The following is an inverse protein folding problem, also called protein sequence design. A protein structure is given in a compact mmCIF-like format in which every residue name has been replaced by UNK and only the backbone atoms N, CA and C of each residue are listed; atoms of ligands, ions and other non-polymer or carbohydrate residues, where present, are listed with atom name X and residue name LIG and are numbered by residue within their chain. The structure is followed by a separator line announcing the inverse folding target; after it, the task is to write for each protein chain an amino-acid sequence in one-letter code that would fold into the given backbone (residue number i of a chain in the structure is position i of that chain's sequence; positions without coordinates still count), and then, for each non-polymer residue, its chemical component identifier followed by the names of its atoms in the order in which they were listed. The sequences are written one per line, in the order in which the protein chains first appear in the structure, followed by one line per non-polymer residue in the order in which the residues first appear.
data_IF_880373577294
#
_entry.id   IF_880373577294
#
_cell.length_a   1.000
_cell.length_b   1.000
_cell.length_c   1.000
_cell.angle_alpha   90.00
_cell.angle_beta   90.00
_cell.angle_gamma   90.00
#
_symmetry.space_group_name_H-M   'P 1'
#
loop_
_entity.id
_entity.type
_entity.pdbx_description
1 polymer ?
#
# COMPACT_ATOMS: atom_id res chain seq x y z
N UNK A 1 -8.94 -1.67 2.54
CA UNK A 1 -9.49 -1.29 1.43
C UNK A 1 -10.85 -1.71 0.67
N UNK A 2 -10.74 -2.65 0.92
CA UNK A 2 -12.26 -3.33 0.84
C UNK A 2 -13.02 -3.72 2.27
N UNK A 3 -14.37 -4.27 1.96
CA UNK A 3 -15.17 -5.05 3.41
C UNK A 3 -14.44 -6.34 3.66
N UNK A 4 -13.95 -7.12 2.86
CA UNK A 4 -13.19 -8.41 3.42
C UNK A 4 -11.91 -8.42 4.03
N UNK A 5 -11.66 -7.15 3.84
CA UNK A 5 -10.21 -6.73 5.21
C UNK A 5 -10.49 -6.25 5.79
N UNK A 6 -11.98 -5.75 5.83
CA UNK A 6 -12.25 -5.38 6.93
C UNK A 6 -13.20 -6.08 8.16
N UNK A 7 -13.81 -7.41 7.37
CA UNK A 7 -14.44 -8.73 7.70
C UNK A 7 -12.80 -8.99 8.72
N UNK A 8 -11.83 -9.47 8.17
CA UNK A 8 -10.67 -9.80 8.51
C UNK A 8 -10.49 -9.54 9.83
N UNK A 9 -10.16 -8.45 9.46
CA UNK A 9 -9.74 -7.33 11.28
C UNK A 9 -10.71 -7.51 12.28
N UNK A 10 -12.22 -7.75 11.92
CA UNK A 10 -13.32 -7.77 12.93
C UNK A 10 -13.16 -8.92 13.48
N UNK A 11 -12.88 -9.99 12.71
CA UNK A 11 -12.99 -11.94 13.41
C UNK A 11 -11.69 -11.77 13.80
N UNK A 12 -10.93 -11.02 13.59
CA UNK A 12 -9.37 -11.25 14.50
C UNK A 12 -9.36 -10.35 16.08
N UNK A 13 -11.16 -9.99 16.30
CA UNK A 13 -10.94 -9.40 17.14
C UNK A 13 -11.02 -8.04 17.71
N UNK A 14 -10.63 -7.03 16.64
CA UNK A 14 -10.15 -5.82 16.68
C UNK A 14 -11.38 -4.68 16.92
N UNK A 15 -11.38 -4.05 17.52
CA UNK A 15 -13.20 -3.46 18.12
C UNK A 15 -12.83 -1.99 17.55
N UNK A 16 -11.31 -1.40 17.28
CA UNK A 16 -11.07 0.23 17.09
C UNK A 16 -11.56 0.24 15.64
N UNK A 17 -12.47 1.51 15.39
CA UNK A 17 -12.85 1.91 14.77
C UNK A 17 -12.16 1.80 12.61
N UNK A 18 -12.82 1.21 11.92
CA UNK A 18 -12.52 0.38 10.61
C UNK A 18 -12.80 1.78 9.65
N UNK A 19 -12.25 2.69 8.58
CA UNK A 19 -12.50 3.10 7.44
C UNK A 19 -12.76 2.31 6.47
N UNK A 20 -13.23 1.97 5.60
CA UNK A 20 -12.75 1.32 4.07
C UNK A 20 -12.62 2.89 3.21
N UNK A 21 -11.50 2.94 2.88
CA UNK A 21 -11.19 4.39 1.97
C UNK A 21 -11.61 4.04 0.42
N UNK A 22 -11.98 2.67 0.06
CA UNK A 22 -12.49 2.60 -1.66
C UNK A 22 -14.19 2.65 -1.64
N UNK A 23 -15.15 1.85 -2.23
CA UNK A 23 -15.82 1.70 -3.04
C UNK A 23 -16.62 -0.05 -2.44
N UNK A 24 -17.52 0.39 -1.66
CA UNK A 24 -18.28 -0.80 -1.02
C UNK A 24 -19.24 -1.19 -1.46
N UNK A 25 -19.79 -1.94 -2.57
CA UNK A 25 -21.13 -2.14 -3.23
C UNK A 25 -22.01 -2.55 -2.13
N UNK A 26 -23.18 -1.40 -2.45
CA UNK A 26 -24.45 -0.98 -1.35
C UNK A 26 -25.38 -2.57 -0.94
N UNK A 27 -25.34 -3.14 -2.05
CA UNK A 27 -26.00 -4.60 -1.84
C UNK A 27 -25.00 -5.39 -0.09
N UNK A 28 -23.47 -5.08 -0.31
CA UNK A 28 -23.34 -5.44 0.98
C UNK A 28 -23.41 -4.51 2.27
N UNK A 29 -24.21 -3.85 2.43
CA UNK A 29 -24.77 -2.34 3.43
C UNK A 29 -24.90 -3.48 4.39
N UNK A 30 -25.53 -4.52 4.48
CA UNK A 30 -25.71 -5.91 5.80
C UNK A 30 -24.39 -5.92 6.29
N UNK A 31 -23.39 -6.40 5.85
CA UNK A 31 -21.92 -6.11 5.94
C UNK A 31 -20.99 -5.16 6.83
N UNK A 32 -21.35 -3.93 5.94
CA UNK A 32 -20.97 -2.39 6.66
C UNK A 32 -21.38 -2.76 8.44
N UNK A 33 -23.01 -2.75 8.20
CA UNK A 33 -24.15 -2.72 9.55
C UNK A 33 -22.92 -3.80 10.49
N UNK A 34 -23.33 -4.78 10.37
CA UNK A 34 -22.73 -5.91 11.31
C UNK A 34 -21.65 -5.85 11.58
N UNK A 35 -20.77 -5.36 11.00
CA UNK A 35 -19.00 -5.39 11.16
C UNK A 35 -18.84 -3.62 11.53
N UNK A 36 -19.71 -3.23 12.28
CA UNK A 36 -19.38 -1.38 12.44
C UNK A 36 -18.24 -1.16 11.48
N UNK A 37 -18.36 -1.13 10.22
CA UNK A 37 -17.48 -0.29 9.53
C UNK A 37 -17.98 1.10 8.85
N UNK A 38 -16.78 2.07 9.21
CA UNK A 38 -16.91 3.39 8.53
C UNK A 38 -16.83 3.34 6.80
N UNK A 39 -17.68 3.76 6.38
CA UNK A 39 -17.86 3.85 4.73
C UNK A 39 -17.42 5.53 3.93
N UNK A 40 -16.83 5.13 3.30
CA UNK A 40 -16.47 6.62 2.50
C UNK A 40 -17.16 7.17 1.43
N UNK A 41 -17.80 8.10 1.61
CA UNK A 41 -18.67 8.41 0.57
C UNK A 41 -17.76 9.27 -0.41
N UNK A 42 -17.75 9.25 -1.67
CA UNK A 42 -17.09 9.94 -3.10
C UNK A 42 -17.92 10.35 -3.33
N UNK A 43 -18.81 10.56 -4.00
CA UNK A 43 -20.05 10.94 -5.11
C UNK A 43 -21.55 10.65 -4.16
N UNK A 44 -22.04 11.82 -4.95
CA UNK A 44 -23.46 12.66 -5.02
C UNK A 44 -24.38 11.25 -4.86
N UNK A 45 -24.60 10.49 -6.39
CA UNK A 45 -24.85 9.12 -6.31
C UNK A 45 -25.08 8.10 -5.74
N UNK A 46 -23.63 7.84 -5.56
CA UNK A 46 -22.61 6.55 -4.22
C UNK A 46 -23.30 6.87 -3.06
N UNK A 47 -23.55 8.41 -2.53
CA UNK A 47 -23.90 8.38 -1.22
C UNK A 47 -25.79 8.18 -1.13
N UNK A 48 -26.62 8.53 -2.23
CA UNK A 48 -27.39 8.08 -2.03
C UNK A 48 -27.95 6.71 -2.22
N UNK A 49 -27.27 5.79 -2.81
CA UNK A 49 -27.76 4.27 -2.53
C UNK A 49 -26.88 3.90 -1.46
N UNK A 50 -26.21 4.69 -1.02
CA UNK A 50 -25.77 4.09 0.66
C UNK A 50 -26.71 4.42 1.71
N UNK A 51 -27.22 5.47 1.31
CA UNK A 51 -28.61 6.32 2.46
C UNK A 51 -29.77 5.23 2.03
N UNK A 52 -30.04 4.85 0.70
CA UNK A 52 -31.19 4.09 0.49
C UNK A 52 -31.20 2.60 1.28
N UNK A 53 -29.35 1.91 0.74
CA UNK A 53 -29.65 0.50 1.63
C UNK A 53 -29.54 0.86 2.60
N UNK A 54 -29.08 2.28 3.57
CA UNK A 54 -29.27 1.90 4.90
C UNK A 54 -30.71 1.82 5.37
N UNK A 55 -31.60 2.75 4.87
CA UNK A 55 -32.99 3.05 5.23
C UNK A 55 -33.50 1.28 4.99
N UNK A 56 -33.40 0.82 3.87
CA UNK A 56 -33.99 -0.51 3.65
C UNK A 56 -33.85 -1.24 4.80
N UNK A 57 -32.49 -1.35 5.63
CA UNK A 57 -32.47 -1.88 6.64
C UNK A 57 -32.66 -1.27 7.80
N UNK A 58 -33.26 -0.16 7.94
CA UNK A 58 -33.19 0.69 9.03
C UNK A 58 -32.94 1.37 9.91
N UNK A 59 -31.44 1.41 9.29
CA UNK A 59 -30.25 1.73 9.77
C UNK A 59 -29.79 3.14 9.24
N UNK A 60 -28.33 3.28 10.36
CA UNK A 60 -27.87 4.55 10.13
C UNK A 60 -26.47 4.15 10.01
N UNK A 61 -25.38 4.29 9.18
CA UNK A 61 -24.40 4.19 8.93
C UNK A 61 -23.39 5.53 9.04
N UNK A 62 -21.65 4.91 9.03
CA UNK A 62 -20.75 6.31 9.96
C UNK A 62 -20.46 6.50 8.32
N UNK A 63 -20.13 7.67 8.24
CA UNK A 63 -19.27 7.70 6.77
C UNK A 63 -18.39 8.91 7.26
N UNK A 64 -17.34 8.86 5.56
CA UNK A 64 -15.98 9.60 5.89
C UNK A 64 -16.52 10.42 5.01
N UNK A 65 -16.94 11.59 4.36
CA UNK A 65 -16.46 12.35 2.98
C UNK A 65 -15.20 12.64 2.38
N UNK A 66 -15.30 12.30 1.31
CA UNK A 66 -13.67 12.25 0.46
C UNK A 66 -14.07 13.34 -0.32
N UNK A 67 -12.92 14.25 -0.10
CA UNK A 67 -12.96 15.42 -1.03
C UNK A 67 -11.51 15.32 -1.70
N UNK A 68 -11.60 15.70 -3.24
CA UNK A 68 -10.81 15.37 -4.57
C UNK A 68 -10.54 17.03 -4.46
N UNK A 69 -9.07 17.59 -3.98
CA UNK A 69 -8.42 18.47 -4.07
C UNK A 69 -7.47 18.77 -5.22
N UNK A 70 -7.20 17.45 -5.87
CA UNK A 70 -6.27 17.55 -7.28
C UNK A 70 -5.56 15.87 -7.49
N UNK A 71 -5.99 14.69 -6.34
CA UNK A 71 -5.71 13.81 -6.60
C UNK A 71 -6.62 12.87 -8.09
N UNK A 72 -7.69 13.31 -8.17
CA UNK A 72 -8.39 12.86 -9.02
C UNK A 72 -8.64 11.23 -9.33
N UNK A 73 -8.86 10.80 -8.24
CA UNK A 73 -8.92 9.41 -8.19
C UNK A 73 -10.33 9.22 -7.68
N UNK A 74 -10.66 9.72 -6.44
CA UNK A 74 -12.55 9.52 -5.92
C UNK A 74 -12.70 10.81 -4.99
N UNK A 75 -13.90 11.56 -5.27
CA UNK A 75 -14.39 12.46 -3.96
C UNK A 75 -15.45 13.30 -4.74
N UNK A 76 -15.30 14.48 -4.11
CA UNK A 76 -16.51 15.25 -4.45
C UNK A 76 -15.11 16.86 -4.58
N UNK A 77 -15.38 16.94 -6.20
CA UNK A 77 -14.25 18.24 -6.55
C UNK A 77 -14.05 19.37 -6.03
N UNK A 78 -13.64 20.23 -5.57
CA UNK A 78 -13.04 21.41 -5.51
C UNK A 78 -11.78 22.30 -5.77
N UNK A 79 -11.67 21.72 -7.25
CA UNK A 79 -10.46 22.74 -7.70
C UNK A 79 -10.69 23.71 -8.16
N UNK A 80 -11.88 24.03 -8.82
CA UNK A 80 -12.28 25.43 -8.89
C UNK A 80 -13.45 25.46 -8.50
N UNK A 81 -14.18 26.83 -8.51
CA UNK A 81 -15.49 27.50 -7.97
C UNK A 81 -17.03 26.70 -8.08
N UNK A 82 -16.96 26.28 -9.52
CA UNK A 82 -18.27 25.80 -9.87
C UNK A 82 -18.29 24.60 -9.34
N UNK A 83 -17.19 23.78 -9.10
CA UNK A 83 -17.35 22.27 -8.75
C UNK A 83 -17.11 22.28 -6.89
N UNK A 84 -16.85 23.39 -6.35
CA UNK A 84 -16.69 23.95 -5.23
C UNK A 84 -18.28 23.52 -4.74
N UNK A 85 -19.10 25.09 -5.39
CA UNK A 85 -20.52 25.23 -5.45
C UNK A 85 -21.50 23.52 -5.35
N UNK A 86 -21.14 22.70 -6.51
CA UNK A 86 -21.72 22.02 -7.08
C UNK A 86 -21.91 20.94 -5.66
N UNK A 87 -20.39 20.74 -5.53
CA UNK A 87 -20.15 19.71 -4.24
C UNK A 87 -20.85 20.51 -3.26
N UNK A 88 -20.77 21.40 -2.25
CA UNK A 88 -21.40 22.11 -1.29
C UNK A 88 -23.13 21.60 -1.49
N UNK A 89 -23.70 22.04 -2.55
CA UNK A 89 -25.08 21.55 -2.72
C UNK A 89 -25.10 20.09 -2.13
N UNK A 90 -24.37 19.37 -2.88
CA UNK A 90 -24.86 17.64 -3.16
C UNK A 90 -24.63 17.21 -1.87
N UNK A 91 -23.49 17.74 -0.86
CA UNK A 91 -22.91 16.91 0.39
C UNK A 91 -24.20 17.69 1.75
N UNK A 92 -24.60 19.17 1.05
CA UNK A 92 -25.71 19.40 1.75
C UNK A 92 -26.99 18.44 1.81
N UNK A 93 -27.44 18.26 0.60
CA UNK A 93 -28.01 17.65 0.57
C UNK A 93 -28.70 15.61 0.84
N UNK A 94 -27.19 15.10 0.80
CA UNK A 94 -26.98 14.17 1.25
C UNK A 94 -26.97 13.98 3.03
N UNK A 95 -26.49 15.67 3.59
CA UNK A 95 -26.58 15.38 5.09
C UNK A 95 -27.66 15.64 5.76
N UNK A 96 -28.89 16.23 4.73
CA UNK A 96 -30.36 16.46 5.07
C UNK A 96 -31.11 14.79 5.71
N UNK A 97 -29.81 13.94 5.17
CA UNK A 97 -30.85 12.77 5.51
C UNK A 97 -30.65 12.06 6.71
N UNK A 98 -31.13 11.02 7.47
CA UNK A 98 -31.35 10.11 8.29
C UNK A 98 -30.33 9.29 8.45
N UNK A 99 -30.14 8.60 7.71
CA UNK A 99 -29.30 7.29 7.21
C UNK A 99 -27.76 6.87 7.15
N UNK A 100 -27.08 8.53 6.79
CA UNK A 100 -25.67 8.90 6.44
C UNK A 100 -25.05 9.75 7.72
N UNK A 101 -24.52 9.17 8.77
CA UNK A 101 -24.46 9.64 9.86
C UNK A 101 -22.34 10.57 9.28
N UNK A 102 -22.05 11.38 9.13
CA UNK A 102 -21.33 12.23 8.72
C UNK A 102 -20.64 12.43 9.75
N UNK A 103 -19.20 11.61 10.03
CA UNK A 103 -18.66 11.28 11.45
C UNK A 103 -17.05 12.04 10.67
N UNK A 104 -17.16 12.25 9.48
CA UNK A 104 -15.42 12.52 9.32
C UNK A 104 -15.35 13.30 7.68
N UNK A 105 -14.47 13.74 7.39
CA UNK A 105 -13.73 14.19 5.86
C UNK A 105 -12.64 14.44 5.61
N UNK A 106 -12.36 13.92 4.53
CA UNK A 106 -10.82 13.83 4.18
C UNK A 106 -11.05 13.79 2.63
N UNK A 107 -8.87 14.36 2.57
CA UNK A 107 -8.23 14.48 1.06
C UNK A 107 -7.12 13.64 1.22
N UNK A 108 -6.34 13.17 0.18
CA UNK A 108 -5.20 12.31 0.22
C UNK A 108 -4.56 13.34 -0.83
N UNK A 109 -2.98 13.72 -0.40
CA UNK A 109 -2.38 14.17 -1.34
C UNK A 109 -1.77 13.51 -2.49
N UNK A 110 -1.31 14.40 -3.30
CA UNK A 110 -0.76 13.48 -4.57
C UNK A 110 0.85 13.54 -4.58
N UNK A 111 1.31 14.73 -3.96
CA UNK A 111 2.83 14.71 -4.03
C UNK A 111 3.54 15.33 -2.49
N UNK A 112 3.01 14.62 -1.79
CA UNK A 112 3.03 14.87 -0.24
C UNK A 112 4.86 14.50 -0.10
N UNK A 113 5.21 13.19 -0.72
CA UNK A 113 6.75 12.80 -0.86
C UNK A 113 7.92 13.68 -1.71
N UNK A 114 7.13 14.76 -2.67
CA UNK A 114 7.96 15.64 -3.27
C UNK A 114 7.98 17.06 -2.43
N UNK A 115 8.15 17.09 -1.19
CA UNK A 115 7.89 18.47 -0.10
C UNK A 115 8.56 19.88 -0.96
N UNK A 116 9.35 19.64 -2.09
CA UNK A 116 9.19 21.09 -2.62
C UNK A 116 8.71 21.31 -4.26
N UNK A 117 7.50 20.70 -4.45
CA UNK A 117 6.98 20.81 -5.28
C UNK A 117 5.68 21.16 -4.26
N UNK A 118 4.98 22.74 -4.89
CA UNK A 118 3.77 23.72 -4.00
C UNK A 118 2.38 22.62 -4.00
N UNK A 119 2.26 21.61 -4.65
CA UNK A 119 1.17 21.07 -5.04
C UNK A 119 0.28 20.34 -3.99
N UNK A 120 1.13 20.06 -2.73
CA UNK A 120 0.38 19.57 -1.54
C UNK A 120 -0.06 20.90 -0.74
N UNK A 121 0.40 21.98 -0.73
CA UNK A 121 -0.48 22.77 -0.40
C UNK A 121 -1.06 23.36 -0.62
N UNK A 122 -1.33 23.70 -1.96
CA UNK A 122 -2.60 23.92 -2.94
C UNK A 122 -3.52 22.76 -2.55
N UNK A 123 -3.54 21.45 -2.65
CA UNK A 123 -4.18 20.97 -1.81
C UNK A 123 -4.79 20.85 -0.43
N UNK A 124 -4.02 21.51 0.44
CA UNK A 124 -3.97 21.43 1.66
C UNK A 124 -5.33 22.45 2.02
N UNK A 125 -4.83 23.99 1.68
CA UNK A 125 -5.43 24.99 1.09
C UNK A 125 -6.93 24.79 1.03
N UNK A 126 -7.54 24.72 -0.67
CA UNK A 126 -8.41 24.04 -0.96
C UNK A 126 -9.30 22.85 0.01
N UNK A 127 -8.53 21.89 0.28
CA UNK A 127 -9.46 21.16 1.59
C UNK A 127 -9.73 22.40 2.90
N UNK A 128 -9.39 22.50 3.05
CA UNK A 128 -9.13 23.47 4.91
C UNK A 128 -10.50 24.24 4.23
N UNK A 129 -10.51 25.05 3.36
CA UNK A 129 -11.33 26.23 2.43
C UNK A 129 -12.57 25.68 2.49
N UNK A 130 -12.94 23.93 1.87
CA UNK A 130 -14.14 23.78 1.89
C UNK A 130 -14.74 23.28 2.65
N UNK A 131 -13.93 22.21 3.95
CA UNK A 131 -14.35 22.34 5.37
C UNK A 131 -14.70 23.36 6.02
N UNK A 132 -14.19 24.73 5.89
CA UNK A 132 -14.48 25.85 6.49
C UNK A 132 -16.12 26.24 5.96
N UNK A 133 -16.52 25.88 4.63
CA UNK A 133 -17.73 26.67 3.91
C UNK A 133 -18.54 25.83 4.43
N UNK A 134 -18.59 23.97 4.16
CA UNK A 134 -19.31 23.40 5.22
C UNK A 134 -19.74 23.92 6.72
N UNK A 135 -18.64 24.03 7.53
CA UNK A 135 -19.06 23.93 8.71
C UNK A 135 -19.94 25.42 9.01
N UNK A 136 -19.86 26.35 8.73
CA UNK A 136 -20.52 27.54 8.36
C UNK A 136 -22.45 27.22 7.97
N UNK A 137 -21.95 25.94 6.96
CA UNK A 137 -23.60 25.61 6.77
C UNK A 137 -24.12 24.75 7.87
N UNK A 138 -23.71 24.36 8.92
CA UNK A 138 -23.80 23.75 10.11
C UNK A 138 -23.52 22.18 9.74
N UNK A 139 -22.74 22.09 9.15
CA UNK A 139 -21.93 20.19 8.76
C UNK A 139 -20.84 20.10 9.95
N UNK A 140 -20.89 19.76 10.52
CA UNK A 140 -19.74 19.64 11.65
C UNK A 140 -19.41 18.11 11.13
N UNK A 141 -17.59 18.00 11.16
CA UNK A 141 -17.46 16.68 11.27
C UNK A 141 -16.58 16.48 12.69
N UNK A 142 -16.23 15.14 13.26
CA UNK A 142 -15.34 14.61 14.24
C UNK A 142 -14.13 14.48 13.81
N UNK A 143 -13.86 14.46 12.68
CA UNK A 143 -12.77 14.04 12.06
C UNK A 143 -12.22 14.20 10.80
N UNK A 144 -10.93 15.75 11.07
CA UNK A 144 -10.87 16.04 9.42
C UNK A 144 -9.40 15.42 9.48
N UNK A 145 -8.88 14.87 8.41
CA UNK A 145 -7.70 14.11 8.01
C UNK A 145 -7.27 14.23 6.67
N UNK A 146 -5.50 14.73 6.61
CA UNK A 146 -5.20 14.91 5.05
C UNK A 146 -3.54 14.26 4.97
N UNK A 147 -2.92 14.15 5.90
CA UNK A 147 -1.80 13.50 6.20
C UNK A 147 -2.02 11.97 5.67
N UNK A 148 -0.96 11.76 4.75
CA UNK A 148 -0.86 10.06 4.42
C UNK A 148 1.06 9.85 5.17
N UNK A 149 1.63 8.89 5.15
CA UNK A 149 3.12 8.51 5.78
C UNK A 149 3.94 9.93 5.32
N UNK A 150 3.84 10.69 4.44
CA UNK A 150 4.49 11.63 3.48
C UNK A 150 4.50 13.26 4.26
N UNK A 151 3.23 13.31 4.49
CA UNK A 151 2.86 14.04 5.00
C UNK A 151 2.81 14.50 6.34
N UNK A 152 2.93 13.63 6.74
CA UNK A 152 3.44 13.23 8.78
C UNK A 152 4.71 13.71 9.31
N UNK A 153 5.63 13.59 7.74
CA UNK A 153 6.77 13.87 7.74
C UNK A 153 7.59 14.95 7.55
N UNK A 154 6.99 15.37 6.46
CA UNK A 154 7.27 16.68 5.95
C UNK A 154 6.50 17.84 5.74
N UNK A 155 5.11 17.67 5.99
CA UNK A 155 3.91 18.90 6.58
C UNK A 155 3.69 18.23 7.95
N UNK A 156 4.25 18.34 9.01
CA UNK A 156 3.92 18.02 10.64
C UNK A 156 2.60 19.34 10.66
N UNK A 157 3.01 20.42 10.17
CA UNK A 157 1.62 21.36 10.48
C UNK A 157 0.40 21.05 9.86
N UNK A 158 0.35 20.12 8.58
CA UNK A 158 -1.20 19.60 7.99
C UNK A 158 -1.58 18.55 8.89
N UNK A 159 -1.60 18.31 10.25
CA UNK A 159 -1.61 17.13 10.72
C UNK A 159 -2.82 18.33 11.42
N UNK A 160 -4.21 17.54 11.27
CA UNK A 160 -5.71 17.70 11.70
C UNK A 160 -6.10 16.85 12.40
N UNK A 161 -7.45 16.90 12.88
CA UNK A 161 -7.99 15.57 14.06
C UNK A 161 -7.25 14.32 14.11
N UNK A 162 -6.67 13.53 12.64
CA UNK A 162 -6.27 12.70 12.60
C UNK A 162 -5.57 12.46 11.62
N UNK A 163 -4.28 11.60 11.49
CA UNK A 163 -3.39 10.86 10.31
C UNK A 163 -3.54 9.68 10.19
N UNK A 164 -2.77 9.59 9.17
CA UNK A 164 -3.00 8.01 7.96
C UNK A 164 -1.98 7.55 7.92
N UNK A 165 -0.65 6.60 8.90
CA UNK A 165 0.33 6.45 8.73
C UNK A 165 0.13 4.99 7.68
N UNK A 166 0.83 4.98 6.82
CA UNK A 166 0.71 3.60 5.78
C UNK A 166 2.47 3.12 6.28
N UNK A 167 3.10 3.32 5.01
CA UNK A 167 4.50 3.06 5.08
C UNK A 167 5.17 2.98 6.02
N UNK A 168 4.92 4.18 6.38
CA UNK A 168 5.69 4.46 7.60
C UNK A 168 5.57 3.50 8.88
N UNK A 169 4.59 2.78 8.95
CA UNK A 169 4.17 1.49 9.95
C UNK A 169 5.13 0.73 9.84
N UNK A 170 5.43 0.08 8.90
CA UNK A 170 6.79 -0.64 8.12
C UNK A 170 7.83 -0.47 8.26
N UNK A 171 8.26 0.98 8.69
CA UNK A 171 10.02 1.73 9.05
C UNK A 171 10.22 1.99 7.46
N UNK A 172 9.45 2.13 6.55
CA UNK A 172 9.60 2.77 5.23
C UNK A 172 8.78 3.92 4.77
N UNK A 173 9.43 4.52 3.87
CA UNK A 173 9.23 5.72 2.95
C UNK A 173 9.06 5.27 1.17
N UNK A 174 8.94 6.13 0.48
CA UNK A 174 9.29 6.55 -0.93
C UNK A 174 9.94 6.53 -1.60
N UNK A 175 10.78 7.53 -0.76
CA UNK A 175 11.77 8.30 -1.04
C UNK A 175 12.89 8.35 -0.13
N UNK A 176 13.35 6.93 0.37
CA UNK A 176 14.41 6.80 1.72
C UNK A 176 14.70 7.61 2.66
N UNK A 177 14.38 6.80 4.05
CA UNK A 177 14.44 7.52 5.16
C UNK A 177 15.38 7.98 6.13
N UNK A 178 16.67 7.85 5.78
CA UNK A 178 18.26 8.00 6.30
C UNK A 178 17.76 9.27 7.25
N UNK A 179 16.87 9.92 7.21
CA UNK A 179 16.85 11.55 8.22
C UNK A 179 15.33 10.45 9.26
N UNK A 180 14.94 9.89 9.77
CA UNK A 180 13.91 9.98 10.20
C UNK A 180 13.89 8.62 11.25
N UNK A 181 15.10 7.97 10.99
CA UNK A 181 15.32 7.09 12.65
C UNK A 181 14.42 5.31 12.08
N UNK A 182 14.04 5.53 11.39
CA UNK A 182 12.49 4.01 10.83
C UNK A 182 13.20 3.03 10.98
N UNK A 183 12.85 2.45 11.50
CA UNK A 183 13.79 0.94 11.14
C UNK A 183 12.96 0.06 10.59
N UNK A 184 12.84 -0.43 9.32
CA UNK A 184 12.39 -2.00 8.15
C UNK A 184 11.87 -2.93 9.21
N UNK A 185 10.51 -3.25 9.08
CA UNK A 185 9.69 -4.45 10.57
C UNK A 185 10.16 -5.94 9.48
N UNK A 186 10.11 -5.70 8.43
CA UNK A 186 10.22 -7.37 7.40
C UNK A 186 11.00 -7.17 6.33
N UNK A 187 11.31 -8.65 6.75
CA UNK A 187 12.32 -9.53 6.01
C UNK A 187 11.72 -10.48 4.97
N UNK A 188 12.21 -10.57 3.96
CA UNK A 188 11.98 -11.90 3.16
C UNK A 188 13.20 -12.66 2.56
N UNK A 189 13.12 -14.18 3.10
CA UNK A 189 13.98 -14.84 3.28
C UNK A 189 13.60 -16.23 2.79
N UNK A 190 14.43 -17.03 1.86
CA UNK A 190 14.45 -18.59 1.47
C UNK A 190 15.69 -19.00 2.09
N UNK A 191 16.15 -20.52 1.12
CA UNK A 191 16.85 -21.37 1.63
C UNK A 191 17.70 -21.86 0.26
N UNK A 192 18.49 -22.16 0.00
CA UNK A 192 18.98 -23.25 -1.10
C UNK A 192 18.53 -24.31 -0.79
N UNK A 193 17.83 -24.98 -1.81
CA UNK A 193 17.16 -26.03 -1.68
C UNK A 193 17.95 -26.85 -3.11
N UNK A 194 19.03 -26.52 -3.44
CA UNK A 194 19.91 -27.57 -4.27
C UNK A 194 20.71 -26.71 -5.00
N UNK A 195 22.13 -27.59 -4.80
CA UNK A 195 23.43 -27.19 -5.00
C UNK A 195 24.09 -28.12 -5.76
N UNK A 196 24.50 -27.28 -7.10
CA UNK A 196 24.68 -27.93 -8.38
C UNK A 196 26.38 -27.56 -8.95
N UNK A 197 26.47 -28.56 -9.91
CA UNK A 197 27.91 -27.89 -11.22
C UNK A 197 27.47 -27.57 -12.17
N UNK A 198 28.09 -26.63 -12.90
CA UNK A 198 27.82 -26.45 -14.12
C UNK A 198 28.71 -26.24 -15.02
N UNK A 199 29.03 -26.72 -15.98
CA UNK A 199 29.85 -26.27 -17.21
C UNK A 199 30.18 -25.74 -18.35
N UNK A 200 30.72 -24.93 -18.78
CA UNK A 200 31.15 -24.07 -19.54
C UNK A 200 30.29 -24.61 -20.87
N UNK A 201 29.02 -23.34 -20.85
CA UNK A 201 28.09 -23.82 -22.54
C UNK A 201 26.85 -24.40 -21.44
N UNK A 202 26.22 -25.03 -20.74
CA UNK A 202 25.42 -25.02 -20.05
C UNK A 202 24.24 -23.99 -19.62
N UNK A 203 23.53 -24.38 -19.96
CA UNK A 203 22.01 -22.89 -20.37
C UNK A 203 21.05 -23.11 -18.57
N UNK A 204 20.76 -22.13 -18.28
CA UNK A 204 19.57 -22.09 -17.10
C UNK A 204 18.66 -21.47 -17.26
N UNK A 205 17.13 -21.82 -16.89
CA UNK A 205 16.20 -21.65 -16.82
C UNK A 205 15.37 -21.37 -18.57
N UNK A 206 14.19 -20.41 -18.40
CA UNK A 206 13.57 -20.47 -19.66
C UNK A 206 13.83 -19.71 -20.61
N UNK A 207 13.98 -20.10 -21.74
CA UNK A 207 14.45 -19.61 -23.00
C UNK A 207 16.21 -19.07 -23.10
N UNK A 208 16.76 -20.21 -21.89
CA UNK A 208 17.90 -20.06 -22.04
C UNK A 208 18.70 -18.95 -22.08
N UNK A 209 18.40 -18.09 -21.26
CA UNK A 209 18.65 -16.40 -21.17
C UNK A 209 20.02 -16.28 -20.82
N UNK A 210 20.73 -16.94 -20.01
CA UNK A 210 22.36 -17.32 -19.23
C UNK A 210 22.79 -18.28 -19.77
N UNK A 211 23.73 -18.69 -20.31
CA UNK A 211 24.50 -19.71 -20.74
C UNK A 211 26.10 -19.45 -19.74
N UNK A 212 26.27 -20.28 -19.43
CA UNK A 212 27.80 -20.83 -18.37
C UNK A 212 28.78 -20.06 -18.95
N UNK A 213 29.86 -18.86 -18.93
CA UNK A 213 30.67 -18.58 -19.32
C UNK A 213 31.90 -19.54 -18.97
N UNK A 214 31.87 -20.22 -17.96
CA UNK A 214 32.76 -20.82 -17.54
C UNK A 214 32.41 -21.85 -16.53
N UNK A 215 33.22 -23.22 -16.28
CA UNK A 215 32.60 -23.82 -14.89
C UNK A 215 32.35 -23.32 -13.57
N UNK A 216 31.00 -23.46 -13.55
CA UNK A 216 30.85 -22.67 -12.15
C UNK A 216 30.00 -23.09 -11.62
N UNK A 217 29.74 -23.20 -10.33
CA UNK A 217 28.25 -23.58 -8.94
C UNK A 217 27.20 -22.80 -8.99
N UNK A 218 26.16 -23.28 -9.45
CA UNK A 218 24.78 -22.55 -8.83
C UNK A 218 23.81 -23.34 -8.07
N UNK A 219 22.75 -22.40 -7.14
CA UNK A 219 22.16 -22.49 -6.36
C UNK A 219 21.17 -22.42 -6.84
N UNK A 220 19.53 -23.33 -6.36
CA UNK A 220 17.88 -23.25 -6.93
C UNK A 220 17.69 -22.85 -5.60
N UNK A 221 16.76 -21.60 -5.70
CA UNK A 221 16.13 -21.24 -4.66
C UNK A 221 14.43 -21.18 -4.57
N UNK A 222 14.27 -21.89 -3.43
CA UNK A 222 12.39 -22.13 -4.02
C UNK A 222 11.46 -21.10 -3.91
N UNK A 223 12.01 -20.13 -4.26
CA UNK A 223 11.00 -18.05 -4.62
C UNK A 223 10.97 -18.06 -5.85
N UNK A 224 9.28 -17.71 -6.49
CA UNK A 224 9.30 -17.22 -7.81
C UNK A 224 8.51 -16.15 -7.09
N UNK A 225 7.91 -15.64 -9.23
CA UNK A 225 7.20 -14.90 -8.90
C UNK A 225 5.64 -14.90 -8.65
N UNK A 226 5.24 -16.35 -8.24
CA UNK A 226 3.69 -16.71 -7.52
C UNK A 226 4.22 -16.49 -6.21
N UNK A 227 5.27 -16.00 -5.49
CA UNK A 227 5.44 -15.35 -4.05
C UNK A 227 5.24 -14.20 -4.06
N UNK A 228 5.75 -13.43 -5.00
CA UNK A 228 5.56 -12.06 -5.22
C UNK A 228 6.96 -11.52 -5.42
N UNK A 229 8.26 -12.36 -5.94
CA UNK A 229 9.53 -12.02 -6.36
C UNK A 229 9.25 -11.39 -8.01
N UNK A 230 9.54 -10.29 -8.33
CA UNK A 230 8.93 -9.48 -9.39
C UNK A 230 10.05 -10.50 -10.66
N UNK A 231 9.27 -10.97 -11.38
CA UNK A 231 10.17 -11.37 -12.48
C UNK A 231 11.04 -10.65 -13.32
N UNK A 232 10.66 -9.26 -13.73
CA UNK A 232 11.62 -8.06 -14.03
C UNK A 232 13.51 -8.38 -13.33
N UNK A 233 13.30 -8.65 -12.08
CA UNK A 233 14.60 -8.58 -11.27
C UNK A 233 15.20 -9.55 -11.72
N UNK A 234 14.78 -10.61 -12.43
CA UNK A 234 16.17 -11.65 -13.30
C UNK A 234 17.00 -11.01 -13.75
N UNK A 235 17.56 -10.17 -14.06
CA UNK A 235 18.77 -9.73 -14.69
C UNK A 235 19.61 -8.38 -13.55
N UNK A 236 18.92 -8.33 -12.55
CA UNK A 236 19.23 -7.23 -11.64
C UNK A 236 19.11 -7.50 -10.11
N UNK A 237 18.48 -8.36 -9.33
CA UNK A 237 18.85 -9.18 -8.28
C UNK A 237 20.00 -9.88 -7.88
N UNK A 238 20.18 -9.31 -6.53
CA UNK A 238 21.30 -10.53 -6.01
C UNK A 238 20.74 -10.34 -4.82
N UNK A 239 20.92 -11.75 -3.86
CA UNK A 239 20.90 -12.41 -2.52
C UNK A 239 21.91 -12.16 -1.83
N UNK A 240 21.60 -12.25 -0.46
CA UNK A 240 22.67 -12.87 0.11
C UNK A 240 22.68 -14.24 0.73
N UNK A 241 23.63 -14.91 0.66
CA UNK A 241 24.14 -16.11 1.51
C UNK A 241 25.48 -16.10 2.05
N UNK A 242 25.31 -16.57 3.23
CA UNK A 242 26.07 -16.33 4.48
C UNK A 242 26.96 -14.62 4.40
N UNK A 243 25.97 -13.66 4.64
CA UNK A 243 26.69 -12.20 4.23
C UNK A 243 27.43 -12.11 2.93
N UNK A 244 27.09 -12.90 1.48
CA UNK A 244 27.90 -12.17 0.42
C UNK A 244 27.04 -12.78 -0.71
N UNK A 245 26.89 -11.52 -1.55
CA UNK A 245 26.34 -11.41 -2.69
C UNK A 245 26.13 -12.69 -3.68
N UNK A 246 25.17 -13.18 -3.91
CA UNK A 246 24.83 -13.95 -5.25
C UNK A 246 23.74 -13.85 -6.31
N UNK A 247 24.51 -13.55 -6.95
CA UNK A 247 23.26 -12.60 -8.43
C UNK A 247 22.95 -13.75 -9.05
N UNK A 248 21.32 -13.93 -9.09
CA UNK A 248 19.69 -14.22 -9.96
C UNK A 248 20.80 -14.27 -11.56
N UNK A 249 20.78 -15.58 -12.18
CA UNK A 249 21.24 -16.05 -13.57
C UNK A 249 19.67 -16.61 -13.72
N UNK A 250 19.63 -16.32 -15.72
CA UNK A 250 18.57 -16.92 -16.05
C UNK A 250 17.06 -16.19 -16.02
N UNK A 251 16.10 -16.20 -15.91
CA UNK A 251 14.87 -15.96 -15.76
C UNK A 251 14.07 -16.30 -13.88
N UNK A 252 13.73 -15.46 -13.20
CA UNK A 252 13.05 -16.08 -12.80
C UNK A 252 11.47 -16.81 -12.84
N UNK A 253 11.19 -18.38 -12.43
CA UNK A 253 10.58 -18.79 -12.68
C UNK A 253 9.14 -18.91 -11.66
N UNK A 254 7.59 -19.65 -11.44
CA UNK A 254 7.33 -19.67 -11.06
C UNK A 254 7.23 -19.64 -9.43
N UNK A 255 7.85 -20.68 -8.90
CA UNK A 255 8.00 -21.08 -7.72
C UNK A 255 9.42 -21.04 -7.32
N UNK A 256 10.73 -20.60 -8.23
CA UNK A 256 11.84 -20.70 -8.15
C UNK A 256 13.17 -20.10 -8.85
N UNK A 257 13.80 -19.75 -8.24
CA UNK A 257 14.71 -19.33 -9.28
C UNK A 257 16.27 -19.71 -8.93
N UNK A 258 17.22 -19.26 -9.82
CA UNK A 258 18.94 -19.64 -9.31
C UNK A 258 19.85 -19.03 -9.50
N UNK A 259 20.71 -19.10 -8.80
CA UNK A 259 21.84 -17.81 -8.53
C UNK A 259 23.19 -18.23 -8.47
N UNK A 260 24.03 -17.83 -8.79
CA UNK A 260 25.28 -18.11 -9.05
C UNK A 260 26.01 -17.70 -7.75
N UNK A 261 26.67 -19.18 -7.57
CA UNK A 261 27.36 -19.12 -5.91
C UNK A 261 28.60 -19.51 -6.10
N UNK A 262 29.21 -19.43 -7.67
CA UNK A 262 30.97 -20.02 -7.63
C UNK A 262 31.85 -18.88 -6.68
N UNK A 263 32.64 -19.61 -6.16
CA UNK A 263 33.49 -19.57 -5.04
C UNK A 263 32.89 -18.81 -3.51
N UNK A 264 31.39 -19.38 -3.40
CA UNK A 264 30.75 -19.57 -2.02
C UNK A 264 30.61 -20.95 -1.69
N UNK A 265 31.22 -20.44 -0.71
CA UNK A 265 30.81 -22.27 0.56
C UNK A 265 29.14 -21.90 0.66
N UNK A 266 28.52 -22.87 -0.25
CA UNK A 266 26.94 -22.76 0.05
C UNK A 266 26.43 -24.04 -0.20
N UNK A 267 25.85 -24.33 0.84
CA UNK A 267 24.43 -26.00 1.16
C UNK A 267 23.71 -25.65 1.02
N UNK A 268 23.02 -26.64 0.82
CA UNK A 268 21.28 -27.37 0.89
C UNK A 268 21.04 -26.82 2.28
N UNK A 269 19.87 -25.92 2.79
CA UNK A 269 19.50 -25.46 3.64
C UNK A 269 19.77 -24.21 4.25
N UNK A 270 21.01 -23.54 3.57
CA UNK A 270 21.47 -22.68 4.08
C UNK A 270 21.10 -20.78 3.72
N UNK A 271 20.44 -20.29 4.43
CA UNK A 271 19.77 -19.13 4.62
C UNK A 271 19.56 -17.92 3.49
N UNK A 272 19.15 -17.37 2.86
CA UNK A 272 18.99 -16.85 2.00
C UNK A 272 18.39 -15.57 2.04
N UNK A 273 18.84 -14.20 2.51
CA UNK A 273 18.22 -13.57 2.40
C UNK A 273 17.69 -12.46 0.94
N UNK A 274 16.65 -12.25 1.28
CA UNK A 274 16.34 -11.47 -0.36
C UNK A 274 15.91 -10.20 -0.62
N UNK A 275 15.47 -9.66 1.00
CA UNK A 275 15.57 -8.83 1.12
C UNK A 275 15.19 -8.28 2.95
N UNK A 276 15.75 -7.49 3.67
CA UNK A 276 16.15 -7.50 4.97
C UNK A 276 17.68 -6.95 5.96
N UNK A 277 17.99 -7.72 7.33
CA UNK A 277 19.70 -7.16 7.10
C UNK A 277 19.85 -7.10 6.13
N UNK A 278 21.35 -6.23 6.06
CA UNK A 278 21.64 -6.43 5.15
C UNK A 278 21.56 -6.09 3.72
N UNK A 279 20.61 -6.01 3.66
CA UNK A 279 20.28 -6.00 1.86
C UNK A 279 18.95 -5.00 1.80
N UNK A 280 18.37 -3.77 1.50
CA UNK A 280 17.51 -3.25 1.59
C UNK A 280 16.26 -3.71 0.27
N UNK A 281 15.15 -3.37 0.90
CA UNK A 281 14.19 -3.29 0.16
C UNK A 281 14.16 -2.37 -1.16
N UNK A 282 14.76 -1.28 -1.06
CA UNK A 282 14.76 -0.35 -2.02
C UNK A 282 15.81 -0.65 -3.50
N UNK A 283 17.04 -1.47 -2.76
CA UNK A 283 17.63 -2.21 -4.30
C UNK A 283 16.63 -2.71 -4.87
N UNK A 284 15.74 -3.73 -4.79
CA UNK A 284 15.29 -4.24 -5.49
C UNK A 284 14.09 -3.25 -6.02
N UNK A 285 13.39 -2.50 -5.71
CA UNK A 285 12.35 -1.11 -5.90
C UNK A 285 12.97 -0.36 -7.10
N UNK A 286 13.69 0.00 -6.87
CA UNK A 286 15.04 0.94 -7.36
C UNK A 286 15.61 -0.22 -9.23
N UNK A 287 15.94 -1.48 -8.72
CA UNK A 287 16.35 -2.06 -9.73
C UNK A 287 15.38 -2.49 -11.20
N UNK A 288 13.94 -2.49 -10.46
CA UNK A 288 12.62 -2.25 -11.36
C UNK A 288 11.81 -1.35 -12.30
N UNK A 289 12.39 -0.01 -11.12
CA UNK A 289 11.77 1.37 -11.44
C UNK A 289 10.66 1.25 -10.85
N UNK A 290 10.16 0.85 -9.93
CA UNK A 290 8.97 0.85 -8.97
C UNK A 290 9.59 1.62 -7.34
N UNK A 291 8.22 1.64 -7.14
CA UNK A 291 8.52 1.91 -5.24
C UNK A 291 8.50 1.05 -4.07
N UNK A 292 8.98 0.73 -3.21
CA UNK A 292 9.19 -0.25 -1.98
C UNK A 292 7.81 -0.62 -1.36
N UNK A 293 6.70 0.41 -1.40
CA UNK A 293 5.37 -0.06 -1.34
C UNK A 293 4.90 -1.30 -1.94
N UNK A 294 5.34 -1.24 -3.17
CA UNK A 294 4.93 -2.53 -4.20
C UNK A 294 5.29 -3.57 -3.87
N UNK A 295 7.00 -3.36 -3.77
CA UNK A 295 7.70 -4.87 -3.67
C UNK A 295 6.59 -5.47 -2.01
N UNK A 296 6.65 -4.90 -1.04
CA UNK A 296 6.55 -5.58 0.02
C UNK A 296 4.94 -5.74 -0.01
N UNK A 297 3.99 -5.18 -1.07
CA UNK A 297 2.44 -5.59 -0.81
C UNK A 297 2.53 -6.78 -1.60
N UNK A 298 2.92 -7.06 -3.20
CA UNK A 298 3.49 -8.24 -3.58
C UNK A 298 3.77 -9.75 -3.32
N UNK A 299 3.59 -9.31 -1.75
CA UNK A 299 4.37 -10.94 -1.30
C UNK A 299 3.20 -11.80 -0.56
N UNK A 300 2.97 -12.57 -1.86
CA UNK A 300 1.55 -13.33 -1.79
C UNK A 300 1.57 -14.12 -0.58
N UNK A 301 0.47 -14.72 0.03
CA UNK A 301 -0.30 -15.46 1.01
C UNK A 301 0.32 -17.04 0.79
N UNK A 302 1.40 -17.59 -0.24
CA UNK A 302 1.77 -18.54 -0.07
C UNK A 302 3.49 -18.51 0.96
N UNK A 303 3.41 -17.23 1.05
CA UNK A 303 4.69 -17.29 1.68
C UNK A 303 4.41 -16.36 3.29
N UNK A 304 4.74 -17.81 4.01
CA UNK A 304 4.21 -17.84 5.58
C UNK A 304 5.19 -16.43 6.18
N UNK A 305 3.96 -16.15 6.92
CA UNK A 305 4.30 -15.21 7.80
C UNK A 305 5.04 -15.16 9.43
N UNK A 306 6.36 -15.16 9.78
CA UNK A 306 6.61 -15.46 11.32
C UNK A 306 6.71 -13.96 12.19
N UNK A 307 6.15 -13.98 12.98
CA UNK A 307 6.08 -12.55 13.91
C UNK A 307 6.88 -12.69 14.77
N UNK A 308 7.99 -11.99 15.11
CA UNK A 308 9.07 -11.68 16.40
C UNK A 308 8.50 -10.84 17.32
N UNK A 309 8.46 -11.12 18.48
CA UNK A 309 8.39 -10.41 19.31
C UNK A 309 8.96 -9.46 20.27
#
# INVERSE_FOLDING_TARGET
SNIDEAIQIRVGGIKKPILILGYTPPRSMDLIEKYDVTQTVFSYDYGKMLAQAAEDLGKKIKVHIKIDTGMNRLGFSVQNEEEKALSTEKIKELYKGKNLEFEGIFTHFAVADEPEKPFTKIQFERFTEFVSLLEKEGIKFRYRHAANSAAILNFPEMKLDMVRPGLILYGITTNRPDTVGLKPVMELKTTVSFVHDFRKGDSVSYGQTYIAPKDMKIATLPIGYADGLFRSLSKSLKVLINGKEAPIIGRICMDQCMVDVSGLDVKTEDEVTVFGEGKSVYELSDAIDTIPYEIICDIGKRVPRVYLK
#
